data_IF_542111620219
#
_entry.id   IF_542111620219
#
_cell.length_a   1.000
_cell.length_b   1.000
_cell.length_c   1.000
_cell.angle_alpha   90.00
_cell.angle_beta   90.00
_cell.angle_gamma   90.00
#
_symmetry.space_group_name_H-M   'P 1'
#
loop_
_entity.id
_entity.type
_entity.pdbx_description
1 polymer ?
#
# COMPACT_ATOMS: atom_id res chain seq x y z
N UNK A 1 -10.03 11.87 -9.95
CA UNK A 1 -9.23 11.11 -10.41
C UNK A 1 -10.42 10.20 -9.91
N UNK A 2 -11.41 9.02 -10.11
CA UNK A 2 -12.25 7.95 -9.49
C UNK A 2 -11.12 7.35 -8.04
N UNK A 3 -12.29 6.74 -7.13
CA UNK A 3 -11.45 6.27 -6.22
C UNK A 3 -10.95 4.92 -6.37
N UNK A 4 -9.86 4.28 -6.63
CA UNK A 4 -9.24 2.55 -6.83
C UNK A 4 -9.71 1.64 -5.98
N UNK A 5 -10.20 0.61 -6.11
CA UNK A 5 -10.42 -0.10 -5.29
C UNK A 5 -9.52 -1.48 -5.10
N UNK A 6 -8.39 -0.83 -4.26
CA UNK A 6 -7.34 -1.71 -4.28
C UNK A 6 -7.61 -2.58 -3.60
N UNK A 7 -8.38 -3.61 -3.04
CA UNK A 7 -8.83 -4.57 -2.68
C UNK A 7 -9.07 -5.76 -3.89
N UNK A 8 -9.47 -5.08 -5.23
CA UNK A 8 -9.75 -5.87 -6.61
C UNK A 8 -8.62 -6.33 -6.74
N UNK A 9 -7.60 -5.75 -6.38
CA UNK A 9 -5.90 -5.65 -7.01
C UNK A 9 -5.15 -6.84 -6.14
N UNK A 10 -5.80 -7.11 -5.06
CA UNK A 10 -5.01 -8.03 -3.99
C UNK A 10 -4.37 -7.54 -2.64
N UNK A 11 -4.53 -6.20 -2.76
CA UNK A 11 -4.22 -5.47 -1.50
C UNK A 11 -4.66 -5.74 -0.52
N UNK A 12 -4.22 -6.30 0.12
CA UNK A 12 -4.74 -7.08 1.60
C UNK A 12 -3.14 -6.86 2.38
N UNK A 13 -3.58 -5.85 3.71
CA UNK A 13 -2.58 -5.85 4.78
C UNK A 13 -2.27 -6.22 5.58
N UNK A 14 -3.37 -7.64 5.67
CA UNK A 14 -3.42 -8.96 6.60
C UNK A 14 -2.79 -10.16 5.94
N UNK A 15 -2.51 -9.89 5.25
CA UNK A 15 -1.68 -10.93 4.14
C UNK A 15 -0.34 -10.77 4.51
N UNK A 16 0.37 -12.25 4.63
CA UNK A 16 1.86 -12.10 4.66
C UNK A 16 2.46 -12.19 3.10
N UNK A 17 1.46 -12.86 2.33
CA UNK A 17 1.79 -13.03 0.80
C UNK A 17 1.89 -11.44 0.26
N UNK A 18 0.96 -10.66 0.94
CA UNK A 18 1.21 -8.98 0.17
C UNK A 18 2.07 -8.84 0.44
N UNK A 19 2.64 -8.54 2.03
CA UNK A 19 3.58 -8.09 2.59
C UNK A 19 5.15 -8.30 2.12
N UNK A 20 5.31 -9.39 1.29
CA UNK A 20 6.55 -10.17 0.37
C UNK A 20 6.44 -9.60 -0.14
N UNK A 21 5.25 -9.47 -0.88
CA UNK A 21 5.27 -8.56 -2.66
C UNK A 21 5.60 -7.40 -2.63
N UNK A 22 5.14 -6.24 -1.69
CA UNK A 22 5.03 -4.88 -1.11
C UNK A 22 6.84 -4.75 -0.88
N UNK A 23 7.53 -5.62 -0.24
CA UNK A 23 8.87 -5.69 0.40
C UNK A 23 9.93 -5.83 -0.92
N UNK A 24 9.77 -6.52 -1.67
CA UNK A 24 10.32 -6.95 -2.78
C UNK A 24 10.34 -5.94 -3.85
N UNK A 25 8.72 -5.48 -3.85
CA UNK A 25 8.47 -4.15 -5.11
C UNK A 25 9.34 -3.17 -4.23
N UNK A 26 9.42 -2.91 -3.19
CA UNK A 26 9.91 -2.02 -2.59
C UNK A 26 11.49 -1.79 -3.00
N UNK A 27 12.23 -3.09 -3.00
CA UNK A 27 13.78 -3.72 -2.72
C UNK A 27 13.98 -2.87 -4.56
N UNK A 28 13.07 -3.66 -5.47
CA UNK A 28 13.41 -3.36 -6.52
C UNK A 28 13.37 -1.48 -7.18
N UNK A 29 12.42 -0.75 -6.27
CA UNK A 29 12.06 0.61 -7.22
C UNK A 29 13.45 1.02 -5.91
N UNK A 30 14.04 0.75 -5.13
CA UNK A 30 15.11 1.26 -4.49
C UNK A 30 16.63 0.96 -5.52
N UNK A 31 16.37 -0.06 -5.88
CA UNK A 31 17.72 -0.17 -7.15
C UNK A 31 17.80 0.55 -8.02
N UNK A 32 16.13 0.80 -8.76
CA UNK A 32 16.08 1.95 -9.79
C UNK A 32 16.08 2.91 -9.55
N UNK A 33 16.14 3.58 -8.46
CA UNK A 33 16.66 4.64 -7.82
C UNK A 33 18.02 5.27 -8.04
N UNK A 34 18.94 4.21 -7.89
CA UNK A 34 20.28 4.14 -7.92
C UNK A 34 20.95 4.56 -9.77
N UNK A 35 19.77 4.41 -10.49
CA UNK A 35 20.43 4.15 -11.79
C UNK A 35 20.54 6.34 -11.95
N UNK A 36 21.44 6.52 -13.27
CA UNK A 36 21.84 7.65 -13.43
C UNK A 36 20.25 8.56 -13.65
N UNK A 37 20.03 9.51 -13.22
CA UNK A 37 19.05 10.62 -14.03
C UNK A 37 19.34 10.85 -15.50
N UNK A 38 17.93 10.71 -15.80
CA UNK A 38 18.02 11.73 -17.51
C UNK A 38 18.39 12.94 -17.34
N UNK A 39 19.22 13.46 -18.53
CA UNK A 39 19.58 15.07 -18.40
C UNK A 39 18.41 15.71 -18.44
N UNK A 40 17.38 15.39 -19.50
CA UNK A 40 16.03 16.13 -19.62
C UNK A 40 14.91 16.35 -18.89
N UNK A 41 14.44 16.94 -18.21
CA UNK A 41 13.04 17.03 -17.35
C UNK A 41 12.36 15.98 -17.55
N UNK A 42 11.67 16.18 -19.29
CA UNK A 42 10.84 15.70 -19.41
C UNK A 42 11.18 13.79 -19.35
N UNK A 43 12.09 13.38 -19.67
CA UNK A 43 12.79 11.81 -19.56
C UNK A 43 13.10 11.49 -18.19
N UNK A 44 13.27 12.57 -17.29
CA UNK A 44 13.37 12.36 -15.83
C UNK A 44 11.60 11.89 -15.01
N UNK A 45 11.11 12.89 -15.36
CA UNK A 45 9.72 12.76 -15.51
C UNK A 45 9.29 11.39 -16.09
N UNK A 46 9.25 11.45 -17.03
CA UNK A 46 9.10 9.58 -17.84
C UNK A 46 9.74 8.22 -16.82
N UNK A 47 10.75 8.52 -16.62
CA UNK A 47 11.68 7.66 -15.59
C UNK A 47 10.43 7.42 -14.31
N UNK A 48 10.18 8.60 -13.69
CA UNK A 48 10.18 8.51 -12.38
C UNK A 48 8.56 8.13 -12.26
N UNK A 49 7.67 7.92 -13.60
CA UNK A 49 6.25 7.45 -13.56
C UNK A 49 6.54 5.87 -13.89
N UNK A 50 7.60 5.39 -14.94
CA UNK A 50 7.94 4.07 -15.14
C UNK A 50 8.73 2.88 -14.17
N UNK A 51 9.46 3.59 -13.18
CA UNK A 51 9.81 3.09 -12.42
C UNK A 51 8.25 2.73 -11.18
N UNK A 52 7.33 3.43 -11.18
CA UNK A 52 6.20 3.33 -10.39
C UNK A 52 5.45 2.65 -11.21
N UNK A 53 5.37 2.48 -12.62
CA UNK A 53 4.47 1.19 -13.54
C UNK A 53 5.36 -0.25 -13.00
N UNK A 54 6.37 0.06 -12.87
CA UNK A 54 7.45 -1.59 -12.39
C UNK A 54 6.96 -1.65 -10.93
N UNK A 55 6.94 -0.76 -10.69
CA UNK A 55 6.53 -1.24 -8.94
C UNK A 55 4.93 -1.87 -8.93
N UNK A 56 4.32 -1.42 -9.65
CA UNK A 56 2.88 -2.02 -9.14
C UNK A 56 3.05 -3.33 -10.01
N UNK A 57 3.13 -3.50 -11.33
CA UNK A 57 3.48 -4.76 -12.32
C UNK A 57 4.18 -5.99 -11.10
N UNK A 58 4.98 -5.38 -9.97
CA UNK A 58 5.51 -6.20 -9.18
C UNK A 58 4.65 -6.85 -8.16
N UNK A 59 3.65 -5.53 -7.54
CA UNK A 59 3.14 -5.23 -6.43
C UNK A 59 1.63 -6.26 -6.85
N UNK A 60 1.03 -6.18 -7.91
CA UNK A 60 -0.28 -6.43 -7.80
C UNK A 60 -0.23 -7.31 -9.44
N UNK A 61 0.83 -6.97 -9.87
CA UNK A 61 0.44 -8.55 -11.20
C UNK A 61 0.38 -7.21 -12.49
N UNK A 62 1.20 -7.79 -13.67
CA UNK A 62 1.39 -7.10 -15.23
C UNK A 62 -0.30 -6.73 -15.54
N UNK A 63 -1.05 -7.92 -15.35
CA UNK A 63 -2.34 -7.56 -15.84
C UNK A 63 -3.22 -6.52 -15.26
N UNK A 64 -2.98 -6.49 -13.75
CA UNK A 64 -3.44 -5.76 -13.03
C UNK A 64 -2.83 -3.75 -12.98
N UNK A 65 -1.81 -3.99 -13.29
CA UNK A 65 -0.89 -3.01 -13.39
C UNK A 65 -1.84 -2.12 -14.79
N UNK A 66 -1.82 -2.99 -15.83
CA UNK A 66 -2.04 -2.28 -16.69
C UNK A 66 -3.55 -1.83 -16.96
N UNK A 67 -4.56 -2.31 -16.68
CA UNK A 67 -5.88 -2.10 -15.97
C UNK A 67 -5.65 -0.66 -15.52
N UNK A 68 -4.66 -0.44 -14.50
CA UNK A 68 -4.92 0.17 -13.05
C UNK A 68 -4.77 1.52 -13.72
N UNK A 69 -3.64 1.05 -14.57
CA UNK A 69 -2.62 2.96 -15.08
C UNK A 69 -2.49 2.83 -16.33
N UNK A 70 -3.77 2.19 -17.59
CA UNK A 70 -3.50 2.39 -18.83
C UNK A 70 -3.91 3.37 -19.02
N UNK A 71 -4.17 4.38 -18.67
CA UNK A 71 -4.93 5.88 -18.65
C UNK A 71 -4.30 6.63 -17.82
N UNK A 72 -3.55 6.45 -17.29
CA UNK A 72 -2.66 7.12 -16.64
C UNK A 72 -1.88 8.43 -17.58
N UNK A 73 -1.05 9.50 -17.56
CA UNK A 73 -0.30 10.29 -18.49
C UNK A 73 1.20 10.39 -17.77
N UNK A 74 1.90 10.20 -18.03
CA UNK A 74 3.77 10.54 -17.73
C UNK A 74 3.25 11.86 -17.15
N UNK A 75 2.54 12.18 -15.40
CA UNK A 75 2.56 13.14 -15.04
C UNK A 75 2.82 12.85 -13.65
N UNK A 76 3.62 13.47 -13.09
CA UNK A 76 4.18 12.86 -11.81
C UNK A 76 3.23 12.92 -10.28
N UNK A 77 2.37 13.87 -10.67
CA UNK A 77 1.37 14.73 -9.80
C UNK A 77 0.46 12.96 -9.82
N UNK A 78 -0.19 12.55 -10.92
CA UNK A 78 -0.68 11.49 -10.94
C UNK A 78 -0.11 9.84 -10.29
N UNK A 79 1.12 9.95 -10.59
CA UNK A 79 1.65 8.68 -10.00
C UNK A 79 1.71 9.05 -8.29
N UNK A 80 2.12 9.68 -7.95
CA UNK A 80 1.93 10.30 -6.45
C UNK A 80 0.77 10.26 -5.59
N UNK A 81 -0.08 10.10 -6.65
CA UNK A 81 -1.30 10.86 -5.93
C UNK A 81 -1.87 9.30 -5.79
N UNK A 82 -1.74 8.33 -6.94
CA UNK A 82 -2.11 6.89 -6.91
C UNK A 82 -1.44 6.15 -5.59
N UNK A 83 0.06 6.44 -5.58
CA UNK A 83 0.70 6.21 -4.28
C UNK A 83 0.24 6.59 -2.96
N UNK A 84 -0.36 7.78 -2.96
CA UNK A 84 -0.98 8.40 -1.94
C UNK A 84 -2.77 7.54 -1.66
N UNK A 85 -3.08 6.75 -2.56
CA UNK A 85 -4.07 6.12 -2.42
C UNK A 85 -3.91 4.59 -1.99
N UNK A 86 -2.93 4.05 -2.53
CA UNK A 86 -2.05 2.61 -2.08
C UNK A 86 -2.06 2.65 -0.39
N UNK A 87 -1.19 3.79 0.29
CA UNK A 87 -1.02 4.31 1.63
C UNK A 87 -2.34 4.06 2.07
N UNK A 88 -2.85 4.95 1.90
CA UNK A 88 -4.47 5.43 2.75
C UNK A 88 -4.90 3.92 2.90
N UNK A 89 -4.89 3.19 1.97
CA UNK A 89 -6.03 1.91 1.42
C UNK A 89 -5.38 0.77 2.89
N UNK A 90 -3.98 1.16 2.91
CA UNK A 90 -3.32 -0.34 3.84
C UNK A 90 -3.14 0.62 5.09
N UNK A 91 -3.18 1.97 5.29
CA UNK A 91 -3.39 2.24 6.23
C UNK A 91 -5.09 1.99 7.29
N UNK A 92 -6.13 2.18 6.31
CA UNK A 92 -7.10 1.81 6.38
C UNK A 92 -7.91 0.56 6.99
N UNK A 93 -6.82 -0.48 6.24
CA UNK A 93 -7.02 -2.04 6.24
C UNK A 93 -6.29 -2.61 7.62
N UNK A 94 -5.30 -1.38 8.11
CA UNK A 94 -4.64 -1.94 9.64
C UNK A 94 -4.91 -1.13 10.63
N UNK A 95 -6.08 -0.11 10.29
CA UNK A 95 -7.69 0.03 11.33
C UNK A 95 -8.32 -0.52 11.32
N UNK A 96 -8.88 -1.00 10.98
CA UNK A 96 -10.17 -2.03 10.74
C UNK A 96 -9.37 -3.13 11.35
N UNK A 97 -8.43 -3.66 11.23
CA UNK A 97 -7.85 -4.97 11.63
C UNK A 97 -7.74 -4.37 13.28
N UNK A 98 -6.99 -3.52 13.49
CA UNK A 98 -7.15 -3.22 15.27
C UNK A 98 -8.35 -2.77 15.65
N UNK A 99 -9.32 -2.70 15.03
CA UNK A 99 -10.80 -2.33 15.46
C UNK A 99 -11.23 -4.12 15.79
N UNK A 100 -11.56 -4.78 15.07
CA UNK A 100 -11.32 -6.16 15.16
C UNK A 100 -10.90 -7.04 16.43
N UNK A 101 -9.88 -6.47 16.36
CA UNK A 101 -8.82 -6.99 17.73
C UNK A 101 -9.39 -6.82 18.32
N UNK A 102 -9.76 -5.36 18.51
CA UNK A 102 -10.36 -5.03 19.93
C UNK A 102 -11.22 -5.34 20.49
N UNK A 103 -12.38 -5.18 19.47
CA UNK A 103 -14.04 -5.83 19.65
C UNK A 103 -13.77 -7.62 20.03
N UNK A 104 -12.76 -8.38 19.70
CA UNK A 104 -12.61 -9.82 19.47
C UNK A 104 -11.82 -9.19 21.40
N UNK A 105 -10.83 -8.70 21.43
CA UNK A 105 -10.57 -8.67 23.33
C UNK A 105 -11.63 -8.33 24.03
N UNK A 106 -12.60 -7.26 23.84
CA UNK A 106 -13.55 -7.21 24.75
C UNK A 106 -14.24 -8.47 24.76
N UNK A 107 -14.69 -8.62 23.47
CA UNK A 107 -15.54 -9.82 23.88
C UNK A 107 -15.90 -11.18 24.49
N UNK A 108 -14.16 -11.23 25.07
CA UNK A 108 -13.38 -12.45 25.48
C UNK A 108 -12.96 -12.52 26.30
N UNK A 109 -13.22 -10.80 27.15
CA UNK A 109 -12.19 -10.36 28.25
C UNK A 109 -12.61 -10.97 29.70
N UNK A 110 -12.28 -10.65 30.68
CA UNK A 110 -12.77 -11.95 31.40
C UNK A 110 -13.38 -10.70 32.33
N UNK A 111 -14.46 -10.89 32.57
CA UNK A 111 -15.10 -10.48 33.34
C UNK A 111 -15.26 -10.06 34.74
N UNK A 112 -14.06 -10.46 35.31
CA UNK A 112 -14.00 -10.40 36.74
C UNK A 112 -13.34 -9.25 36.65
N UNK A 113 -13.08 -8.83 36.71
CA UNK A 113 -12.25 -7.62 37.09
C UNK A 113 -12.20 -7.12 37.64
N UNK A 114 -12.94 -7.37 38.13
CA UNK A 114 -12.73 -6.80 38.63
C UNK A 114 -12.01 -5.90 38.57
N UNK A 115 -11.55 -6.03 38.62
CA UNK A 115 -10.26 -5.69 38.45
C UNK A 115 -10.08 -4.96 38.04
N UNK A 116 -10.55 -4.51 37.17
CA UNK A 116 -10.45 -3.65 36.66
C UNK A 116 -9.15 -2.99 36.85
N UNK A 117 -9.24 -3.12 37.90
CA UNK A 117 -8.69 -2.05 38.23
C UNK A 117 -7.44 -2.38 37.98
N UNK A 118 -7.13 -2.97 37.08
CA UNK A 118 -6.35 -3.56 36.81
C UNK A 118 -6.28 -3.24 35.32
N UNK A 119 -6.53 -2.75 34.89
CA UNK A 119 -6.21 -2.97 33.93
C UNK A 119 -5.54 -2.22 33.04
N UNK A 120 -5.29 -2.22 32.60
CA UNK A 120 -4.33 -1.98 32.11
C UNK A 120 -3.76 -1.51 30.91
N UNK A 121 -3.67 -1.31 31.03
CA UNK A 121 -3.26 -0.72 30.30
C UNK A 121 -2.91 -0.97 29.65
N UNK A 122 -2.64 -0.76 28.83
CA UNK A 122 -1.90 -1.34 28.09
C UNK A 122 -1.98 -0.92 27.22
#
# INVERSE_FOLDING_TARGET
>A
MDEINWKDYGVDAESAAFWDKYNAAVESAAEREKEAAPKLESDRIRKYCNDFRIFYADLIGEENAEKLLSDVPDNKRCFDEIYASLLRCIHDQKAESNRRIASILLKYAPKTRGNENAAPTV
#
